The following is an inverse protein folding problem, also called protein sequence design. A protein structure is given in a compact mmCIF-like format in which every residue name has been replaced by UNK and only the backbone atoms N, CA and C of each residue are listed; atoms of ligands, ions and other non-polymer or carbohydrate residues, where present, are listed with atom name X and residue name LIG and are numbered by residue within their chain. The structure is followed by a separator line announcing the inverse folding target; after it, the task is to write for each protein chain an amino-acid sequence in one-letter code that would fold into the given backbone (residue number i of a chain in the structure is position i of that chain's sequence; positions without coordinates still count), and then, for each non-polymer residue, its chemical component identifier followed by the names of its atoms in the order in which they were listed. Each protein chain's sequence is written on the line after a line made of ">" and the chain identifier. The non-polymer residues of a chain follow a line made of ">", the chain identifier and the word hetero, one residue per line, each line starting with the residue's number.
data_IF_860732730798
#
_entry.id   IF_860732730798
#
_cell.length_a   1.000
_cell.length_b   1.000
_cell.length_c   1.000
_cell.angle_alpha   90.00
_cell.angle_beta   90.00
_cell.angle_gamma   90.00
#
_symmetry.space_group_name_H-M   'P 1'
#
loop_
_entity.id
_entity.type
_entity.pdbx_description
1 polymer ?
#
# COMPACT_ATOMS: atom_id res chain seq x y z
N UNK A 1 49.45 2.09 -1.35
CA UNK A 1 48.36 2.41 -0.79
C UNK A 1 47.68 1.26 -0.48
N UNK A 2 47.01 0.98 0.63
CA UNK A 2 45.80 0.12 0.48
C UNK A 2 44.79 0.25 0.55
N UNK A 3 43.80 0.14 -0.26
CA UNK A 3 42.35 0.25 -0.81
C UNK A 3 41.37 0.33 0.21
N UNK A 4 40.94 0.70 1.10
CA UNK A 4 40.38 0.78 1.90
C UNK A 4 38.81 0.33 1.39
N UNK A 5 38.26 -0.62 1.96
CA UNK A 5 37.15 -0.90 1.03
C UNK A 5 35.94 -0.32 1.84
N UNK A 6 34.63 -0.04 1.53
CA UNK A 6 34.18 1.13 1.93
C UNK A 6 33.20 0.14 2.66
N UNK A 7 32.50 0.76 3.81
CA UNK A 7 32.01 0.16 4.60
C UNK A 7 30.18 0.06 4.12
N UNK A 8 29.44 -0.80 4.43
CA UNK A 8 28.51 -0.89 3.45
C UNK A 8 27.44 0.54 3.61
N UNK A 9 27.21 0.64 5.23
CA UNK A 9 26.57 2.38 5.25
C UNK A 9 27.40 3.30 4.23
N UNK A 10 28.65 3.72 4.29
CA UNK A 10 28.79 4.34 3.05
C UNK A 10 28.38 4.06 1.49
N UNK A 11 28.93 2.88 0.92
CA UNK A 11 28.11 2.37 0.15
C UNK A 11 26.58 2.73 0.04
N UNK A 12 25.60 2.76 1.36
CA UNK A 12 24.09 2.56 0.90
C UNK A 12 23.78 4.27 1.00
N UNK A 13 24.59 4.96 1.45
CA UNK A 13 24.66 6.59 1.34
C UNK A 13 24.88 7.43 0.12
N UNK A 14 26.01 6.76 -0.10
CA UNK A 14 26.09 7.16 -1.50
C UNK A 14 25.45 6.80 -2.75
N UNK A 15 25.18 5.55 -2.68
CA UNK A 15 23.61 4.77 -3.70
C UNK A 15 22.38 5.82 -3.51
N UNK A 16 21.81 5.94 -2.11
CA UNK A 16 20.90 6.97 -1.57
C UNK A 16 20.91 8.17 -2.13
N UNK A 17 22.15 9.01 -2.08
CA UNK A 17 22.53 10.11 -2.73
C UNK A 17 22.61 10.26 -4.17
N UNK A 18 22.96 9.39 -4.74
CA UNK A 18 23.03 9.16 -6.52
C UNK A 18 21.52 9.40 -6.60
N UNK A 19 20.75 8.30 -6.38
CA UNK A 19 19.57 8.08 -6.56
C UNK A 19 18.72 9.33 -6.28
N UNK A 20 18.60 10.39 -5.19
CA UNK A 20 18.24 10.93 -4.89
C UNK A 20 18.49 12.35 -5.84
N UNK A 21 19.65 12.63 -6.33
CA UNK A 21 20.24 13.65 -7.10
C UNK A 21 19.93 13.21 -8.84
N UNK A 22 20.06 11.90 -9.08
CA UNK A 22 20.23 11.76 -10.91
C UNK A 22 18.76 10.85 -10.80
N UNK A 23 18.33 10.26 -10.42
CA UNK A 23 16.28 9.24 -10.79
C UNK A 23 15.75 10.18 -9.72
N UNK A 24 15.09 10.16 -8.43
CA UNK A 24 14.37 11.05 -8.09
C UNK A 24 13.81 12.55 -8.36
N UNK A 25 15.14 13.04 -8.76
CA UNK A 25 14.96 14.29 -9.17
C UNK A 25 14.35 14.98 -10.72
N UNK A 26 14.75 13.74 -11.40
CA UNK A 26 14.27 13.71 -12.71
C UNK A 26 12.78 13.34 -12.85
N UNK A 27 12.53 12.47 -11.91
CA UNK A 27 10.99 12.33 -12.26
C UNK A 27 10.22 13.11 -12.21
N UNK A 28 9.00 13.29 -13.24
CA UNK A 28 7.97 14.25 -13.92
C UNK A 28 6.58 14.05 -13.03
N UNK A 29 6.56 12.61 -12.29
CA UNK A 29 5.33 12.54 -11.50
C UNK A 29 5.28 12.95 -10.37
N UNK A 30 4.50 13.70 -9.38
CA UNK A 30 5.19 13.75 -7.98
C UNK A 30 4.26 12.68 -7.39
N UNK A 31 3.05 11.45 -7.81
CA UNK A 31 3.34 10.78 -7.31
C UNK A 31 4.60 9.45 -7.25
N UNK A 32 4.91 9.40 -8.29
CA UNK A 32 6.08 8.67 -8.24
C UNK A 32 7.83 9.20 -7.70
N UNK A 33 7.48 10.11 -7.25
CA UNK A 33 8.43 11.23 -6.35
C UNK A 33 8.28 10.97 -4.94
N UNK A 34 7.00 11.01 -4.01
CA UNK A 34 6.05 10.80 -3.08
C UNK A 34 6.46 9.20 -3.06
N UNK A 35 6.33 7.98 -3.65
CA UNK A 35 6.59 6.99 -3.56
C UNK A 35 7.63 6.56 -3.57
N UNK A 36 8.84 7.04 -4.13
CA UNK A 36 10.49 7.12 -3.80
C UNK A 36 10.59 7.56 -2.30
N UNK A 37 10.13 8.68 -1.73
CA UNK A 37 10.48 9.37 -0.17
C UNK A 37 9.82 8.18 0.29
N UNK A 38 8.68 7.45 0.41
CA UNK A 38 7.97 6.69 1.17
C UNK A 38 8.40 5.27 1.37
N UNK A 39 9.30 4.50 0.00
CA UNK A 39 10.61 3.57 -0.04
C UNK A 39 11.88 3.91 0.91
N UNK A 40 11.89 5.01 0.57
CA UNK A 40 13.36 5.36 1.32
C UNK A 40 13.03 5.03 2.70
N UNK A 41 12.06 5.88 3.39
CA UNK A 41 11.79 6.27 5.01
C UNK A 41 11.20 4.69 5.62
N UNK A 42 10.35 3.60 5.02
CA UNK A 42 9.73 2.82 5.27
C UNK A 42 9.99 1.41 5.04
N UNK A 43 10.43 1.34 4.26
CA UNK A 43 11.47 0.15 3.87
C UNK A 43 12.61 0.00 4.16
N UNK A 44 13.44 0.79 2.73
CA UNK A 44 15.06 0.71 3.07
C UNK A 44 15.82 0.92 4.46
N UNK A 45 15.32 2.55 4.66
CA UNK A 45 15.84 2.69 6.07
C UNK A 45 15.83 1.75 6.90
N UNK A 46 14.57 1.21 7.67
CA UNK A 46 14.22 0.77 8.40
C UNK A 46 14.95 -0.77 8.31
N UNK A 47 14.94 -1.36 7.41
CA UNK A 47 16.18 -2.77 7.05
C UNK A 47 17.64 -3.03 6.54
N UNK A 48 17.85 -1.61 6.71
CA UNK A 48 19.15 -0.68 6.75
C UNK A 48 20.38 -2.07 7.45
N UNK A 49 20.07 -2.26 8.85
CA UNK A 49 20.83 -3.08 9.54
C UNK A 49 20.95 -4.54 8.80
N UNK A 50 19.48 -5.30 8.52
CA UNK A 50 19.84 -6.68 7.52
C UNK A 50 19.94 -6.58 6.25
N UNK A 51 19.96 -5.54 5.50
CA UNK A 51 20.99 -5.32 4.15
C UNK A 51 22.42 -5.21 4.66
N UNK A 52 23.08 -4.42 5.63
CA UNK A 52 24.10 -4.85 5.69
C UNK A 52 24.70 -6.27 5.96
N UNK A 53 24.08 -6.92 6.50
CA UNK A 53 24.41 -8.51 7.09
C UNK A 53 23.92 -9.05 5.98
N UNK A 54 23.84 -9.68 4.98
CA UNK A 54 22.65 -10.05 3.85
C UNK A 54 24.18 -10.15 2.63
N UNK A 55 24.48 -11.56 2.25
CA UNK A 55 25.11 -11.68 1.71
C UNK A 55 25.13 -11.28 0.41
N UNK A 56 24.09 -10.64 -0.38
CA UNK A 56 23.60 -9.93 -1.77
C UNK A 56 25.16 -8.92 -2.12
N UNK A 57 25.46 -9.11 -3.16
CA UNK A 57 26.30 -9.09 -3.76
C UNK A 57 26.49 -7.24 -4.10
N UNK A 58 25.51 -6.61 -4.29
CA UNK A 58 25.74 -4.95 -4.07
C UNK A 58 24.16 -4.23 -3.85
N UNK A 59 24.26 -3.19 -3.10
CA UNK A 59 23.57 -2.40 -2.48
C UNK A 59 21.95 -2.36 -3.59
N UNK A 60 22.23 -1.99 -4.63
CA UNK A 60 21.12 -2.10 -5.40
C UNK A 60 19.96 -3.82 -5.31
N UNK A 61 20.52 -4.56 -5.65
CA UNK A 61 20.12 -5.91 -5.28
C UNK A 61 19.45 -5.90 -3.42
N UNK A 62 19.87 -5.36 -2.66
CA UNK A 62 19.43 -5.36 -1.35
C UNK A 62 18.11 -4.76 -1.61
N UNK A 63 18.31 -3.24 -1.84
CA UNK A 63 17.59 -2.10 -2.18
C UNK A 63 16.09 -2.64 -2.80
N UNK A 64 16.32 -3.35 -3.86
CA UNK A 64 15.17 -4.11 -4.86
C UNK A 64 14.39 -4.76 -3.91
N UNK A 65 15.24 -5.69 -3.13
CA UNK A 65 14.78 -6.89 -2.46
C UNK A 65 13.91 -6.33 -1.44
N UNK A 66 14.54 -5.48 -0.53
CA UNK A 66 13.69 -5.13 0.69
C UNK A 66 12.63 -4.37 -0.02
N UNK A 67 12.20 -3.44 -1.20
CA UNK A 67 11.00 -2.87 -1.46
C UNK A 67 10.36 -3.84 -2.08
N UNK A 68 10.95 -5.01 -2.43
CA UNK A 68 9.62 -5.94 -3.22
C UNK A 68 9.18 -6.43 -2.05
N UNK A 69 9.96 -7.00 -0.84
CA UNK A 69 9.07 -7.69 -0.11
C UNK A 69 7.72 -6.64 0.83
N UNK A 70 8.28 -5.23 1.24
CA UNK A 70 7.25 -4.39 1.62
C UNK A 70 6.15 -4.03 0.82
N UNK A 71 6.82 -4.28 -0.90
CA UNK A 71 5.32 -3.82 -1.72
C UNK A 71 4.52 -5.30 -1.58
N UNK A 72 5.59 -6.41 -1.28
CA UNK A 72 4.18 -7.66 -1.69
C UNK A 72 3.28 -7.63 -0.06
N UNK A 73 4.04 -7.30 1.08
CA UNK A 73 3.06 -7.70 2.88
C UNK A 73 2.24 -5.65 2.13
N UNK A 74 2.47 -4.75 1.63
CA UNK A 74 1.58 -3.61 1.52
C UNK A 74 0.26 -4.48 0.73
N UNK A 75 0.62 -4.71 -0.86
CA UNK A 75 -0.42 -5.54 -1.43
C UNK A 75 -0.98 -6.60 -0.83
N UNK A 76 -0.82 -7.70 0.49
CA UNK A 76 -1.46 -8.47 0.95
C UNK A 76 -2.67 -7.83 1.99
N UNK A 77 -2.21 -6.54 2.36
CA UNK A 77 -2.80 -5.86 3.37
C UNK A 77 -3.82 -4.98 2.95
N UNK A 78 -3.83 -4.45 1.15
CA UNK A 78 -4.65 -3.81 0.57
C UNK A 78 -5.53 -4.96 0.22
N UNK A 79 -5.32 -5.57 -0.12
CA UNK A 79 -6.08 -6.94 -1.17
C UNK A 79 -6.71 -7.36 0.54
N UNK A 80 -6.45 -7.63 1.64
CA UNK A 80 -7.27 -7.76 2.32
C UNK A 80 -8.62 -7.13 2.80
N UNK A 81 -7.83 -5.58 3.04
CA UNK A 81 -8.70 -4.39 3.06
C UNK A 81 -9.98 -4.14 2.73
N UNK A 82 -8.94 -4.21 1.11
CA UNK A 82 -10.44 -4.71 -0.07
C UNK A 82 -12.05 -5.63 0.26
N UNK A 83 -11.60 -6.76 0.13
CA UNK A 83 -12.39 -8.09 0.35
C UNK A 83 -13.60 -7.48 1.68
N UNK A 84 -12.41 -6.86 2.62
CA UNK A 84 -13.21 -6.77 3.88
C UNK A 84 -14.55 -5.27 3.71
N UNK A 85 -13.94 -4.62 3.06
CA UNK A 85 -15.07 -3.21 2.53
C UNK A 85 -16.12 -4.29 1.20
N UNK A 86 -15.37 -4.86 0.56
CA UNK A 86 -16.95 -5.70 -0.73
C UNK A 86 -17.56 -6.59 0.69
N UNK A 87 -17.47 -7.11 0.95
CA UNK A 87 -18.25 -7.80 2.03
C UNK A 87 -18.91 -6.91 3.28
N UNK A 88 -18.88 -5.91 3.67
CA UNK A 88 -19.48 -5.00 4.24
C UNK A 88 -20.41 -4.33 3.01
N UNK A 89 -19.97 -4.12 2.32
CA UNK A 89 -20.57 -3.36 1.24
C UNK A 89 -22.06 -4.05 0.78
N UNK A 90 -21.46 -5.34 0.69
CA UNK A 90 -22.83 -6.72 0.22
C UNK A 90 -23.84 -6.24 1.48
N UNK A 91 -23.15 -6.39 2.57
CA UNK A 91 -24.18 -6.40 3.72
C UNK A 91 -24.91 -5.60 4.10
N UNK A 92 -24.49 -4.09 3.61
CA UNK A 92 -25.02 -3.14 3.42
C UNK A 92 -25.87 -2.73 2.85
N UNK A 93 -26.20 -3.21 1.28
CA UNK A 93 -27.08 -3.53 0.02
C UNK A 93 -28.20 -4.04 0.69
N UNK A 94 -27.73 -5.90 0.83
CA UNK A 94 -28.51 -6.43 1.25
C UNK A 94 -29.82 -6.14 2.30
N UNK A 95 -29.36 -5.15 3.44
CA UNK A 95 -29.94 -4.48 4.39
C UNK A 95 -30.75 -3.48 3.62
N UNK A 96 -30.29 -2.88 3.04
CA UNK A 96 -31.25 -1.62 2.13
C UNK A 96 -32.21 -2.00 1.89
N UNK A 97 -31.95 -3.26 0.37
CA UNK A 97 -32.84 -3.86 0.10
C UNK A 97 -34.29 -4.91 1.14
N UNK A 98 -33.39 -5.07 1.99
CA UNK A 98 -34.73 -5.45 2.59
C UNK A 98 -35.58 -4.84 3.36
N UNK A 99 -34.77 -3.89 3.80
CA UNK A 99 -35.89 -2.26 3.96
C UNK A 99 -36.51 -2.01 3.34
N UNK A 100 -36.39 -2.16 1.96
CA UNK A 100 -36.93 -1.11 1.07
C UNK A 100 -37.98 -2.19 0.38
N UNK A 101 -37.94 -3.35 0.58
CA UNK A 101 -39.48 -4.59 0.62
C UNK A 101 -39.94 -4.08 1.45
N UNK A 102 -39.61 -4.41 2.99
CA UNK A 102 -40.35 -4.25 4.26
C UNK A 102 -41.03 -2.90 4.19
N UNK A 103 -40.68 -1.82 3.62
CA UNK A 103 -41.27 0.08 3.48
C UNK A 103 -42.58 -0.94 2.27
N UNK A 104 -42.08 -0.88 1.08
CA UNK A 104 -43.28 -1.47 0.59
C UNK A 104 -44.27 -2.56 1.02
N UNK A 105 -44.23 -3.35 1.49
CA UNK A 105 -45.20 -4.16 2.38
C UNK A 105 -46.06 -3.27 3.12
N UNK A 106 -45.55 -2.42 3.83
CA UNK A 106 -46.22 -1.60 5.08
C UNK A 106 -47.14 -0.53 3.88
N UNK A 107 -47.03 0.31 3.14
CA UNK A 107 -47.70 1.18 1.91
C UNK A 107 -48.45 0.26 1.37
N UNK A 108 -48.39 -0.93 0.69
CA UNK A 108 -49.63 -1.36 -0.31
C UNK A 108 -50.34 -1.71 0.85
N UNK A 109 -50.10 -1.77 2.39
CA UNK A 109 -51.12 -2.36 3.74
C UNK A 109 -51.94 -1.08 3.85
N UNK A 110 -51.02 -0.09 3.65
CA UNK A 110 -51.67 0.84 4.15
C UNK A 110 -52.73 1.66 3.03
N UNK A 111 -52.34 1.74 2.10
CA UNK A 111 -53.37 1.93 0.61
C UNK A 111 -54.75 1.03 0.69
N UNK A 112 -54.65 -0.32 0.86
CA UNK A 112 -55.36 -1.19 1.23
C UNK A 112 -56.94 -0.51 2.45
N UNK A 113 -55.94 -0.49 3.67
CA UNK A 113 -56.86 -0.05 4.74
C UNK A 113 -57.57 1.30 4.26
N UNK A 114 -57.26 1.99 3.44
CA UNK A 114 -57.97 3.66 2.99
C UNK A 114 -58.89 3.48 1.90
N UNK A 115 -58.54 1.92 1.68
CA UNK A 115 -59.52 1.76 0.70
C UNK A 115 -61.07 1.11 1.20
N UNK A 116 -60.81 0.41 1.86
CA UNK A 116 -61.85 -0.56 2.72
C UNK A 116 -63.11 0.65 3.39
N UNK A 117 -62.60 2.08 3.76
CA UNK A 117 -63.76 3.20 4.14
C UNK A 117 -64.27 3.87 3.34
#
# INVERSE_FOLDING_TARGET
>A
MGRITPSFRQLYEETIAELKSELQSAMVDLGHKSAFDLILKDAWNREQAAMGNSTLPTVCDKLNLVASIYNRKLIASLVKESKDKDIKLKQVSDRVVELENTVKIIMDKLRDSALSK
#
